data_IF_496156503072
#
_entry.id   IF_496156503072
#
_cell.length_a   1.000
_cell.length_b   1.000
_cell.length_c   1.000
_cell.angle_alpha   90.00
_cell.angle_beta   90.00
_cell.angle_gamma   90.00
#
_symmetry.space_group_name_H-M   'P 1'
#
loop_
_entity.id
_entity.type
_entity.pdbx_description
1 polymer ?
#
# COMPACT_ATOMS: atom_id res chain seq x y z
N UNK A 1 -15.37 22.74 4.17
CA UNK A 1 -14.48 22.21 3.44
C UNK A 1 -14.62 20.53 3.62
N UNK A 2 -14.99 19.87 2.84
CA UNK A 2 -14.97 18.93 2.48
C UNK A 2 -13.56 18.27 2.92
N UNK A 3 -13.58 17.06 3.71
CA UNK A 3 -12.14 16.41 3.90
C UNK A 3 -11.71 16.27 2.80
N UNK A 4 -10.32 16.84 2.67
CA UNK A 4 -9.31 16.22 0.95
C UNK A 4 -8.76 14.90 1.08
N UNK A 5 -9.00 14.02 0.01
CA UNK A 5 -9.02 12.55 0.06
C UNK A 5 -7.09 12.74 0.82
N UNK A 6 -6.49 11.69 1.28
CA UNK A 6 -4.94 11.54 0.98
C UNK A 6 -5.15 10.06 0.01
N UNK A 7 -3.80 10.45 -0.59
CA UNK A 7 -3.67 9.33 -1.66
C UNK A 7 -2.09 8.69 -0.68
N UNK A 8 -1.95 7.51 -0.80
CA UNK A 8 -1.34 6.79 -0.47
C UNK A 8 -0.20 5.68 -1.22
N UNK A 9 0.85 5.76 -1.83
CA UNK A 9 1.45 4.52 -2.31
C UNK A 9 2.07 4.11 -1.21
N UNK A 10 1.74 2.47 -1.34
CA UNK A 10 2.29 1.74 -0.59
C UNK A 10 3.44 0.99 -1.53
N UNK A 11 4.43 0.07 -1.08
CA UNK A 11 4.98 -0.63 -1.59
C UNK A 11 5.15 -2.50 -1.17
N UNK A 12 5.57 -2.71 -1.86
CA UNK A 12 5.83 -4.80 -1.07
C UNK A 12 7.03 -4.45 -0.08
N UNK A 13 7.51 -4.89 1.03
CA UNK A 13 8.81 -5.01 1.52
C UNK A 13 9.60 -6.25 0.90
N UNK A 14 10.17 -5.90 0.23
CA UNK A 14 10.98 -6.96 -0.84
C UNK A 14 12.41 -6.98 0.41
N UNK A 15 12.43 -6.13 1.11
CA UNK A 15 13.64 -6.38 2.00
C UNK A 15 13.60 -7.90 2.75
N UNK A 16 12.47 -7.99 3.32
CA UNK A 16 11.85 -8.71 3.82
C UNK A 16 10.59 -9.87 3.38
N UNK A 17 11.40 -10.49 2.34
CA UNK A 17 10.44 -11.17 1.44
C UNK A 17 9.00 -12.09 2.03
N UNK A 18 9.77 -12.81 3.60
CA UNK A 18 8.95 -13.35 4.17
C UNK A 18 7.40 -12.94 5.27
N UNK A 19 7.89 -11.30 5.06
CA UNK A 19 6.94 -10.71 5.49
C UNK A 19 5.43 -10.34 4.44
N UNK A 20 5.35 -10.27 3.43
CA UNK A 20 5.07 -9.69 2.16
C UNK A 20 4.22 -8.49 2.62
N UNK A 21 4.31 -7.86 3.31
CA UNK A 21 3.55 -6.75 4.25
C UNK A 21 4.30 -5.21 3.29
N UNK A 22 2.34 -4.53 3.01
CA UNK A 22 2.29 -3.28 2.51
C UNK A 22 2.81 -2.17 3.69
N UNK A 23 3.97 -1.82 3.06
CA UNK A 23 4.55 -0.27 3.55
C UNK A 23 4.03 1.09 3.16
N UNK A 24 3.75 2.28 3.36
CA UNK A 24 3.71 3.06 3.33
C UNK A 24 4.72 4.17 2.68
N UNK A 25 4.99 4.79 1.59
CA UNK A 25 6.07 4.98 1.05
C UNK A 25 6.10 6.19 0.81
N UNK A 26 5.06 6.53 0.21
CA UNK A 26 4.69 8.33 -0.38
C UNK A 26 3.22 8.66 -0.25
N UNK A 27 3.12 9.82 -0.06
CA UNK A 27 1.46 10.22 -0.20
C UNK A 27 1.32 11.50 -0.71
N UNK A 28 0.19 11.86 -1.40
CA UNK A 28 -0.47 13.69 -1.32
C UNK A 28 -1.56 14.00 -1.79
N UNK A 29 -2.38 14.91 -1.16
CA UNK A 29 -3.38 15.13 -1.96
C UNK A 29 -3.87 15.26 -3.16
N UNK A 30 -3.18 15.17 -4.16
CA UNK A 30 -3.24 15.37 -5.29
C UNK A 30 -2.83 13.49 -6.17
N UNK A 31 -3.76 13.25 -6.31
CA UNK A 31 -3.74 11.57 -6.87
C UNK A 31 -2.65 11.41 -7.88
N UNK A 32 -2.47 12.55 -8.84
CA UNK A 32 -1.17 12.72 -10.19
C UNK A 32 -0.25 12.33 -9.54
N UNK A 33 0.20 13.08 -8.54
CA UNK A 33 1.37 13.09 -8.04
C UNK A 33 1.64 11.93 -7.12
N UNK A 34 1.19 10.80 -6.54
CA UNK A 34 0.89 9.80 -6.45
C UNK A 34 1.26 8.83 -7.32
N UNK A 35 0.60 8.86 -8.49
CA UNK A 35 0.64 8.35 -9.63
C UNK A 35 2.04 8.19 -10.42
N UNK A 36 2.20 9.31 -10.58
CA UNK A 36 3.58 9.96 -10.85
C UNK A 36 4.85 9.00 -10.12
N UNK A 37 4.63 9.35 -8.81
CA UNK A 37 5.40 8.51 -7.90
C UNK A 37 5.71 6.69 -8.36
N UNK A 38 4.39 6.17 -8.73
CA UNK A 38 4.53 5.23 -9.13
C UNK A 38 4.86 4.71 -10.05
N UNK A 39 4.70 5.91 -10.86
CA UNK A 39 5.06 5.38 -12.54
C UNK A 39 7.04 5.56 -12.32
N UNK A 40 7.72 6.34 -11.45
CA UNK A 40 8.84 5.83 -11.17
C UNK A 40 9.67 5.42 -10.98
N UNK A 41 8.43 4.26 -10.05
CA UNK A 41 8.86 2.86 -8.95
C UNK A 41 8.81 2.23 -10.19
N UNK A 42 8.02 2.16 -10.83
CA UNK A 42 7.93 1.25 -11.97
C UNK A 42 9.25 1.59 -12.88
N UNK A 43 9.20 2.29 -13.30
CA UNK A 43 10.48 2.86 -13.98
C UNK A 43 11.64 2.32 -13.80
N UNK A 44 11.88 2.34 -12.03
CA UNK A 44 12.92 1.32 -11.29
C UNK A 44 12.96 0.24 -11.31
N UNK A 45 12.23 -0.92 -11.93
CA UNK A 45 12.14 -2.12 -12.01
C UNK A 45 10.69 -2.60 -11.02
N UNK A 46 10.34 -2.09 -9.84
CA UNK A 46 9.19 -2.05 -9.39
C UNK A 46 7.97 -3.01 -10.09
N UNK A 47 7.45 -4.53 -9.68
CA UNK A 47 6.35 -5.29 -10.02
C UNK A 47 5.19 -4.28 -9.91
N UNK A 48 3.91 -4.15 -10.87
CA UNK A 48 2.59 -3.48 -10.83
C UNK A 48 2.22 -4.46 -9.15
N UNK A 49 2.53 -5.44 -8.77
CA UNK A 49 2.24 -6.32 -7.66
C UNK A 49 2.22 -5.61 -6.35
N UNK A 50 3.99 -5.48 -6.69
CA UNK A 50 4.62 -4.67 -5.82
C UNK A 50 4.07 -3.18 -4.87
N UNK A 51 3.07 -2.26 -5.95
CA UNK A 51 2.64 -1.02 -6.26
C UNK A 51 1.53 -0.88 -5.49
N UNK A 52 0.63 -0.07 -4.92
CA UNK A 52 -0.56 -0.30 -4.42
C UNK A 52 -1.07 1.13 -4.09
N UNK A 53 -1.70 2.03 -4.93
CA UNK A 53 -2.10 3.26 -4.38
C UNK A 53 -3.61 3.18 -3.18
N UNK A 54 -3.50 3.41 -1.96
CA UNK A 54 -4.98 4.11 -1.08
C UNK A 54 -5.44 5.15 -0.94
N UNK A 55 -6.55 5.32 -0.99
CA UNK A 55 -6.81 6.35 0.18
C UNK A 55 -6.97 6.27 1.78
N UNK A 56 -6.58 7.52 2.33
CA UNK A 56 -6.56 7.40 3.87
C UNK A 56 -6.41 8.68 4.09
N UNK A 57 -6.76 8.97 5.57
CA UNK A 57 -6.16 10.18 5.85
C UNK A 57 -4.68 10.62 6.11
N UNK A 58 -4.57 12.05 6.09
CA UNK A 58 -3.41 12.67 6.00
C UNK A 58 -2.27 12.48 6.88
N UNK A 59 -2.79 11.91 8.08
CA UNK A 59 -2.18 11.75 9.41
C UNK A 59 -1.78 10.40 9.66
N UNK A 60 -0.66 10.39 10.05
CA UNK A 60 0.66 8.78 10.39
C UNK A 60 -0.19 7.65 10.55
N UNK A 61 -0.79 8.26 11.46
CA UNK A 61 -1.87 7.36 12.77
C UNK A 61 -2.96 6.17 11.70
N UNK A 62 -3.70 7.50 10.92
CA UNK A 62 -4.83 7.04 9.93
C UNK A 62 -4.09 6.14 8.84
N UNK A 63 -2.69 6.41 8.17
CA UNK A 63 -2.32 5.46 7.42
C UNK A 63 -1.99 4.48 7.99
N UNK A 64 -1.26 4.46 9.24
CA UNK A 64 -0.88 2.60 9.70
C UNK A 64 -2.01 2.26 10.07
N UNK A 65 -3.41 2.64 10.44
CA UNK A 65 -4.18 1.94 10.61
C UNK A 65 -5.08 1.31 9.54
N UNK A 66 -4.57 1.99 8.56
CA UNK A 66 -5.41 1.54 7.23
C UNK A 66 -4.40 0.63 6.58
N UNK A 67 -3.23 0.60 6.65
CA UNK A 67 -1.97 -0.49 6.01
C UNK A 67 -2.30 -1.65 7.08
N UNK A 68 -2.24 -1.45 8.41
CA UNK A 68 -2.25 -2.52 9.19
C UNK A 68 -3.71 -3.45 9.09
N UNK A 69 -4.65 -2.99 8.78
CA UNK A 69 -5.85 -3.87 8.27
C UNK A 69 -5.90 -4.40 7.43
N UNK A 70 -5.22 -3.45 5.89
CA UNK A 70 -4.79 -4.28 4.81
C UNK A 70 -4.19 -5.42 4.27
N UNK A 71 -3.02 -5.13 5.97
CA UNK A 71 -1.82 -6.47 5.82
C UNK A 71 -2.63 -7.44 6.57
N UNK A 72 -3.30 -7.43 7.61
CA UNK A 72 -4.50 -8.47 8.29
C UNK A 72 -5.20 -8.75 7.58
N UNK A 73 -5.65 -8.55 6.54
CA UNK A 73 -6.76 -9.40 5.45
C UNK A 73 -6.08 -9.74 4.45
N UNK A 74 -4.92 -9.49 4.13
CA UNK A 74 -4.08 -10.50 2.72
C UNK A 74 -3.64 -11.31 4.04
N UNK A 75 -2.71 -11.35 4.80
CA UNK A 75 -2.72 -12.59 5.85
C UNK A 75 -3.45 -13.40 6.24
N UNK A 76 -5.14 -13.38 5.97
CA UNK A 76 -5.88 -14.04 6.66
C UNK A 76 -6.31 -14.75 4.93
N UNK A 77 -5.82 -14.15 4.07
CA UNK A 77 -6.41 -14.88 2.74
C UNK A 77 -5.46 -15.86 2.19
N UNK A 78 -4.32 -15.45 2.74
CA UNK A 78 -3.26 -16.12 2.41
C UNK A 78 -3.49 -17.63 3.40
N UNK A 79 -3.64 -17.74 4.75
CA UNK A 79 -3.93 -18.87 5.60
C UNK A 79 -5.35 -19.35 5.06
N UNK A 80 -6.48 -18.96 4.55
CA UNK A 80 -7.51 -19.64 3.86
C UNK A 80 -6.98 -20.46 2.73
N UNK A 81 -6.11 -20.20 2.06
CA UNK A 81 -5.95 -20.43 0.75
C UNK A 81 -4.96 -21.59 0.85
N UNK A 82 -4.67 -21.98 1.75
CA UNK A 82 -3.34 -22.61 2.91
C UNK A 82 -4.27 -24.18 3.07
N UNK A 83 -5.80 -23.80 3.53
CA UNK A 83 -6.61 -24.95 4.23
C UNK A 83 -7.44 -25.23 2.56
N UNK A 84 -6.83 -26.33 1.94
CA UNK A 84 -7.37 -27.00 1.28
C UNK A 84 -7.62 -28.30 1.57
N UNK A 85 -8.54 -29.17 1.48
CA UNK A 85 -8.97 -30.75 2.04
C UNK A 85 -7.85 -31.61 1.24
#
# INVERSE_FOLDING_TARGET
MAPRTYHTLLTRDLKHPISNQWCPDFGDYDRKVVEAERDDYRDKGWAAAELRIIETSSDQKGIDAVVAALNAAESAKVARKGRAP
#
